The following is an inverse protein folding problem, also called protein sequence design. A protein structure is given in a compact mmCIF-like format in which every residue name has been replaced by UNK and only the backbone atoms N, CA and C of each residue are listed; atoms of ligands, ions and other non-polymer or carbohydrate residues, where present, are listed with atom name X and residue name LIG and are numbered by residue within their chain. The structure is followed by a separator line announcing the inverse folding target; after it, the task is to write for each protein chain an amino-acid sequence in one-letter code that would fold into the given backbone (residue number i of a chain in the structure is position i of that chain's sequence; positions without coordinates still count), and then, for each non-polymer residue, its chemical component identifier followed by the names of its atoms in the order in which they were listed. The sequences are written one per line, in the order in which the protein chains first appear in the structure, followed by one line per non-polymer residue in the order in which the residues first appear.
data_IF_825817608055
#
_entry.id   IF_825817608055
#
_cell.length_a   1.000
_cell.length_b   1.000
_cell.length_c   1.000
_cell.angle_alpha   90.00
_cell.angle_beta   90.00
_cell.angle_gamma   90.00
#
_symmetry.space_group_name_H-M   'P 1'
#
loop_
_entity.id
_entity.type
_entity.pdbx_description
1 polymer ?
#
# COMPACT_ATOMS: atom_id res chain seq x y z
N UNK A 1 19.46 -27.11 -24.24
CA UNK A 1 18.83 -27.50 -22.79
C UNK A 1 18.32 -25.18 -23.50
N UNK A 2 17.20 -25.75 -23.93
CA UNK A 2 16.52 -24.08 -24.70
C UNK A 2 15.97 -23.51 -23.33
N UNK A 3 16.43 -22.00 -23.92
CA UNK A 3 16.18 -20.89 -22.46
C UNK A 3 14.54 -20.57 -23.07
N UNK A 4 13.75 -21.29 -22.56
CA UNK A 4 12.46 -20.67 -22.19
C UNK A 4 11.78 -19.03 -22.22
N UNK A 5 11.28 -18.97 -24.05
CA UNK A 5 10.90 -17.87 -24.23
C UNK A 5 10.10 -17.47 -23.10
N UNK A 6 10.22 -16.53 -22.05
CA UNK A 6 8.67 -15.74 -21.85
C UNK A 6 7.69 -15.68 -22.25
N UNK A 7 6.77 -16.22 -22.62
CA UNK A 7 5.49 -15.72 -23.19
C UNK A 7 4.93 -14.10 -23.25
N UNK A 8 4.96 -13.31 -23.93
CA UNK A 8 5.18 -11.94 -24.50
C UNK A 8 4.11 -11.43 -24.40
N UNK A 9 3.20 -12.41 -24.74
CA UNK A 9 1.39 -11.81 -25.07
C UNK A 9 0.83 -11.25 -23.56
N UNK A 10 1.36 -12.14 -22.68
CA UNK A 10 0.94 -12.23 -20.93
C UNK A 10 1.66 -10.84 -20.66
N UNK A 11 2.88 -10.31 -20.93
CA UNK A 11 3.56 -8.76 -20.70
C UNK A 11 3.01 -8.04 -20.97
N UNK A 12 2.61 -8.06 -22.73
CA UNK A 12 1.82 -6.61 -23.15
C UNK A 12 0.75 -6.62 -22.72
N UNK A 13 -0.11 -7.85 -22.19
CA UNK A 13 -1.47 -7.31 -21.98
C UNK A 13 -1.15 -6.73 -20.76
N UNK A 14 -0.76 -7.03 -19.65
CA UNK A 14 -0.07 -6.46 -18.35
C UNK A 14 0.53 -4.81 -18.30
N UNK A 15 0.78 -4.14 -19.34
CA UNK A 15 1.33 -3.24 -19.55
C UNK A 15 -0.13 -2.44 -19.94
N UNK A 16 -0.76 -3.26 -20.57
CA UNK A 16 -1.77 -2.76 -21.16
C UNK A 16 -2.96 -1.71 -19.75
N UNK A 17 -2.98 -3.34 -19.60
CA UNK A 17 -3.71 -3.25 -18.11
C UNK A 17 -3.35 -1.85 -17.03
N UNK A 18 -2.17 -2.03 -16.61
CA UNK A 18 -1.28 -0.47 -15.63
C UNK A 18 -1.69 0.48 -16.59
N UNK A 19 -1.15 0.76 -18.01
CA UNK A 19 -1.42 2.05 -19.00
C UNK A 19 -2.88 2.53 -18.67
N UNK A 20 -3.96 1.79 -18.99
CA UNK A 20 -5.35 1.82 -18.30
C UNK A 20 -5.20 2.65 -17.17
N UNK A 21 -5.30 1.87 -16.32
CA UNK A 21 -5.36 2.08 -14.64
C UNK A 21 -4.70 3.77 -14.59
N UNK A 22 -3.81 3.92 -14.78
CA UNK A 22 -2.55 5.25 -14.65
C UNK A 22 -3.43 6.22 -16.27
N UNK A 23 -4.43 5.95 -16.86
CA UNK A 23 -4.77 6.93 -17.92
C UNK A 23 -3.96 6.88 -18.76
N UNK A 24 -3.48 6.20 -19.40
CA UNK A 24 -2.13 6.62 -20.35
C UNK A 24 -2.65 5.46 -21.62
N UNK A 25 -1.90 6.19 -22.55
CA UNK A 25 -2.48 5.26 -24.00
C UNK A 25 -2.30 3.72 -23.67
N UNK A 26 -2.99 2.94 -23.90
CA UNK A 26 -2.73 1.17 -24.41
C UNK A 26 -1.93 0.33 -24.99
N UNK A 27 -0.84 0.89 -25.28
CA UNK A 27 0.20 0.31 -26.43
C UNK A 27 0.34 -1.00 -25.92
N UNK A 28 0.68 -1.08 -24.54
CA UNK A 28 1.39 -2.73 -24.48
C UNK A 28 2.71 -2.49 -24.72
N UNK A 29 3.17 -1.08 -24.35
CA UNK A 29 5.18 -1.02 -24.89
C UNK A 29 5.25 -0.50 -23.82
N UNK A 30 6.83 -0.40 -23.29
CA UNK A 30 7.08 1.00 -22.20
C UNK A 30 7.81 2.03 -22.91
N UNK A 31 6.71 2.51 -23.38
CA UNK A 31 6.97 4.15 -23.94
C UNK A 31 7.45 5.41 -22.88
N UNK A 32 8.17 6.23 -22.81
CA UNK A 32 8.44 7.00 -21.74
C UNK A 32 7.72 7.69 -20.94
N UNK A 33 6.00 7.55 -21.19
CA UNK A 33 5.53 8.00 -20.64
C UNK A 33 5.00 6.90 -19.49
N UNK A 34 5.33 5.89 -20.14
CA UNK A 34 4.86 4.63 -19.02
C UNK A 34 5.57 4.49 -18.46
N UNK A 35 7.18 4.36 -18.46
CA UNK A 35 8.56 4.15 -17.89
C UNK A 35 8.33 5.58 -16.62
N UNK A 36 8.40 7.05 -17.04
CA UNK A 36 8.47 7.64 -16.30
C UNK A 36 7.31 7.53 -14.56
N UNK A 37 5.80 7.22 -15.36
CA UNK A 37 4.83 6.82 -14.22
C UNK A 37 5.32 5.45 -13.76
N UNK A 38 6.06 4.42 -13.98
CA UNK A 38 6.18 3.63 -13.65
C UNK A 38 7.38 3.64 -12.48
N UNK A 39 8.18 4.39 -12.81
CA UNK A 39 9.24 5.37 -11.81
C UNK A 39 8.96 5.98 -10.97
N UNK A 40 7.63 6.25 -10.50
CA UNK A 40 7.37 7.71 -9.79
C UNK A 40 6.94 6.66 -8.29
N UNK A 41 7.99 7.16 -7.07
CA UNK A 41 7.29 6.68 -5.66
C UNK A 41 5.95 6.52 -5.36
N UNK A 42 5.30 5.15 -5.59
CA UNK A 42 4.05 4.68 -4.91
C UNK A 42 3.95 3.96 -3.78
N UNK A 43 2.54 3.77 -3.34
CA UNK A 43 2.77 2.68 -2.27
C UNK A 43 2.67 1.10 -2.84
N UNK A 44 3.17 0.41 -2.15
CA UNK A 44 3.95 -1.10 -2.08
C UNK A 44 2.15 -2.28 -2.22
N UNK A 45 0.92 -1.71 -2.31
CA UNK A 45 0.01 -2.76 -2.16
C UNK A 45 -0.02 -2.48 -3.73
N UNK A 46 -0.87 -4.00 -4.63
CA UNK A 46 -0.91 -4.21 -5.60
C UNK A 46 -2.17 -2.79 -5.81
N UNK A 47 -2.25 -2.60 -7.65
CA UNK A 47 -3.45 -1.43 -7.86
C UNK A 47 -4.24 -2.58 -8.71
N UNK A 48 -4.34 -3.73 -8.48
CA UNK A 48 -5.53 -5.23 -8.71
C UNK A 48 -5.32 -6.02 -8.17
N UNK A 49 -6.08 -5.75 -6.92
CA UNK A 49 -6.05 -7.20 -5.99
C UNK A 49 -8.01 -7.55 -6.31
N UNK A 50 -8.24 -9.03 -6.13
CA UNK A 50 -9.53 -9.59 -5.45
C UNK A 50 -9.99 -9.09 -4.32
N UNK A 51 -10.35 -8.16 -3.90
CA UNK A 51 -11.53 -7.49 -2.89
C UNK A 51 -12.50 -8.26 -2.99
N UNK A 52 -12.66 -9.76 -2.25
CA UNK A 52 -14.14 -10.27 -2.27
C UNK A 52 -14.33 -10.17 -0.31
N UNK A 53 -15.47 -9.63 -0.42
CA UNK A 53 -16.44 -8.52 0.76
C UNK A 53 -16.57 -10.14 1.49
N UNK A 54 -16.64 -11.45 0.98
CA UNK A 54 -16.44 -12.71 1.77
C UNK A 54 -15.00 -13.01 2.44
N UNK A 55 -14.25 -12.25 2.09
CA UNK A 55 -12.80 -12.76 2.63
C UNK A 55 -12.73 -11.37 3.89
N UNK A 56 -13.36 -10.79 4.21
CA UNK A 56 -12.75 -10.40 5.81
C UNK A 56 -11.75 -9.08 5.96
N UNK A 57 -12.41 -8.65 4.80
CA UNK A 57 -12.21 -6.53 4.35
C UNK A 57 -12.53 -5.81 5.29
N UNK A 58 -13.48 -6.00 6.13
CA UNK A 58 -13.90 -5.44 6.80
C UNK A 58 -13.87 -5.77 8.68
N UNK A 59 -13.35 -4.57 9.44
CA UNK A 59 -13.40 -5.00 10.94
C UNK A 59 -14.64 -5.07 11.39
N UNK A 60 -14.96 -5.99 12.08
CA UNK A 60 -16.55 -6.43 12.69
C UNK A 60 -16.74 -5.58 14.37
N UNK A 61 -15.79 -4.61 14.55
CA UNK A 61 -15.97 -3.50 15.54
C UNK A 61 -15.69 -1.91 15.04
N UNK A 62 -15.90 -1.13 15.85
CA UNK A 62 -15.73 0.23 15.67
C UNK A 62 -14.60 0.88 16.37
N UNK A 63 -14.20 0.68 17.37
CA UNK A 63 -13.04 1.01 18.44
C UNK A 63 -11.89 -0.35 18.08
N UNK A 64 -11.11 1.02 17.25
CA UNK A 64 -9.89 0.02 16.85
C UNK A 64 -8.79 0.22 17.24
N UNK A 65 -7.46 -0.60 18.29
CA UNK A 65 -6.57 -0.19 18.44
C UNK A 65 -5.30 0.03 17.74
N UNK A 66 -4.23 1.06 17.51
CA UNK A 66 -3.15 1.32 16.90
C UNK A 66 -2.14 1.28 18.03
N UNK A 67 -0.53 0.78 17.80
CA UNK A 67 0.50 0.78 17.82
C UNK A 67 1.57 1.31 16.81
N UNK A 68 2.23 2.24 17.32
CA UNK A 68 3.62 2.24 16.62
C UNK A 68 4.59 1.50 17.37
N UNK A 69 5.05 0.54 16.38
CA UNK A 69 5.97 -0.99 17.00
C UNK A 69 7.48 -0.32 17.16
N UNK A 70 7.63 -0.18 15.86
CA UNK A 70 9.16 0.54 15.48
C UNK A 70 8.84 1.62 14.42
N UNK A 71 9.84 2.90 14.88
CA UNK A 71 10.09 4.24 15.06
C UNK A 71 10.99 4.73 13.86
N UNK A 72 11.23 5.30 12.75
CA UNK A 72 11.87 6.00 11.64
C UNK A 72 12.91 6.43 12.69
N UNK A 73 14.07 6.74 12.10
CA UNK A 73 15.31 7.71 12.51
C UNK A 73 15.05 8.77 12.18
N UNK A 74 14.72 9.46 11.40
CA UNK A 74 14.50 9.94 10.37
C UNK A 74 13.65 11.82 11.17
N UNK A 75 12.81 11.03 12.18
CA UNK A 75 11.90 12.23 12.65
C UNK A 75 11.61 11.37 14.25
N UNK A 76 11.51 12.77 14.98
CA UNK A 76 11.15 12.61 16.63
C UNK A 76 9.83 11.64 16.74
N UNK A 77 9.92 10.67 17.60
CA UNK A 77 8.64 10.07 18.26
C UNK A 77 7.49 10.67 18.12
N UNK A 78 7.45 12.16 18.95
CA UNK A 78 6.72 12.52 18.99
C UNK A 78 5.91 13.43 17.53
N UNK A 79 6.71 13.65 16.72
CA UNK A 79 6.13 13.99 15.63
C UNK A 79 5.63 12.73 14.74
N UNK A 80 6.23 11.62 14.96
CA UNK A 80 5.80 10.50 14.46
C UNK A 80 4.56 9.82 15.04
N UNK A 81 4.13 9.96 16.23
CA UNK A 81 3.01 9.76 16.74
C UNK A 81 1.98 10.45 16.55
N UNK A 82 2.23 12.16 16.38
CA UNK A 82 1.11 12.83 15.85
C UNK A 82 0.97 12.88 14.33
N UNK A 83 1.77 12.21 13.54
CA UNK A 83 1.25 12.24 12.23
C UNK A 83 0.68 10.91 12.15
N UNK A 84 0.67 9.86 12.67
CA UNK A 84 -0.04 8.62 12.85
C UNK A 84 -1.34 9.01 13.39
N UNK A 85 -1.51 9.62 14.63
CA UNK A 85 -2.69 9.89 14.66
C UNK A 85 -3.76 10.81 14.00
N UNK A 86 -3.12 11.69 12.96
CA UNK A 86 -3.34 12.78 12.35
C UNK A 86 -4.26 11.52 11.29
N UNK A 87 -2.89 10.84 10.23
CA UNK A 87 -3.45 9.87 9.22
C UNK A 87 -4.81 9.19 9.58
N UNK A 88 -5.11 8.80 10.81
CA UNK A 88 -6.11 7.73 11.24
C UNK A 88 -7.51 8.71 11.38
N UNK A 89 -6.77 9.95 12.07
CA UNK A 89 -8.65 10.59 12.21
C UNK A 89 -8.96 11.46 11.03
N UNK A 90 -8.16 11.29 9.76
CA UNK A 90 -8.94 11.50 8.75
C UNK A 90 -10.33 10.32 7.97
N UNK A 91 -9.97 8.72 8.52
CA UNK A 91 -10.86 8.15 8.47
C UNK A 91 -12.19 8.14 9.85
N UNK A 92 -11.26 8.75 10.70
CA UNK A 92 -12.53 8.71 11.94
C UNK A 92 -13.36 9.25 11.50
N UNK A 93 -13.06 10.72 11.03
CA UNK A 93 -14.46 11.87 11.06
C UNK A 93 -15.23 11.76 10.08
N UNK A 94 -14.86 10.37 8.64
CA UNK A 94 -15.58 10.27 7.48
C UNK A 94 -16.63 8.93 7.32
N UNK A 95 -16.08 8.05 9.38
CA UNK A 95 -16.78 6.79 9.76
C UNK A 95 -17.54 7.01 11.15
N UNK A 96 -17.95 5.69 11.13
CA UNK A 96 -18.25 5.34 12.69
C UNK A 96 -16.83 4.81 13.71
N UNK A 97 -15.89 4.87 12.83
CA UNK A 97 -14.32 3.99 13.45
C UNK A 97 -14.00 5.39 14.16
N UNK A 98 -13.48 4.60 15.91
CA UNK A 98 -13.03 5.53 16.65
C UNK A 98 -11.26 4.37 17.19
N UNK A 99 -10.16 5.45 16.55
CA UNK A 99 -8.67 5.00 16.58
C UNK A 99 -7.77 5.05 17.98
N UNK A 100 -8.04 4.03 19.13
CA UNK A 100 -7.50 4.12 20.48
C UNK A 100 -5.81 3.78 20.23
N UNK A 101 -4.99 4.89 20.82
CA UNK A 101 -3.29 4.67 20.59
C UNK A 101 -2.91 3.69 21.95
N UNK A 102 -2.79 2.12 22.23
CA UNK A 102 -2.02 0.90 22.84
C UNK A 102 -0.46 1.00 22.84
N UNK A 103 -0.71 1.32 24.36
CA UNK A 103 1.06 0.41 24.85
C UNK A 103 1.02 -1.20 24.75
N UNK A 104 -0.05 -1.89 24.61
CA UNK A 104 0.15 -3.16 24.94
C UNK A 104 0.84 -3.67 23.79
N UNK A 105 1.45 -5.55 23.47
CA UNK A 105 1.94 -5.72 22.54
C UNK A 105 1.36 -6.08 21.37
N UNK A 106 -0.07 -5.97 21.67
CA UNK A 106 -0.86 -6.34 20.53
C UNK A 106 -1.85 -5.09 20.50
N UNK A 107 -2.34 -4.95 19.24
CA UNK A 107 -3.17 -4.06 18.40
C UNK A 107 -3.49 -4.33 17.33
N UNK A 108 -4.71 -3.36 16.84
CA UNK A 108 -5.36 -3.85 15.96
C UNK A 108 -4.63 -3.54 14.32
N UNK A 109 -4.28 -2.70 14.30
CA UNK A 109 -3.08 -1.99 14.01
C UNK A 109 -1.75 -1.73 14.31
N UNK A 110 -0.74 -2.07 13.61
CA UNK A 110 0.35 -1.94 13.82
C UNK A 110 1.25 -1.46 12.71
N UNK A 111 2.13 -0.41 13.25
CA UNK A 111 2.81 0.60 12.35
C UNK A 111 3.97 0.53 12.72
N UNK A 112 4.93 0.34 11.53
CA UNK A 112 6.54 -0.37 11.77
C UNK A 112 6.90 0.69 10.15
N UNK A 113 8.27 1.21 10.99
CA UNK A 113 9.26 1.90 9.79
C UNK A 113 10.05 0.84 9.39
N UNK A 114 10.40 -0.12 8.94
CA UNK A 114 10.98 -1.43 7.92
C UNK A 114 12.29 -0.66 6.76
N UNK A 115 13.09 -1.12 6.29
CA UNK A 115 14.28 -1.30 5.60
C UNK A 115 14.45 -2.72 5.10
N UNK A 116 13.90 -2.54 3.70
CA UNK A 116 14.27 -4.25 3.08
C UNK A 116 15.80 -3.71 2.91
N UNK A 117 16.77 -4.75 3.78
CA UNK A 117 17.80 -4.98 3.50
C UNK A 117 17.66 -5.46 2.12
N UNK A 118 18.88 -4.99 0.74
CA UNK A 118 18.88 -5.86 -0.62
C UNK A 118 20.41 -6.13 0.18
N UNK A 119 20.54 -7.27 1.02
CA UNK A 119 21.93 -7.93 0.29
C UNK A 119 22.32 -8.11 -0.76
#
# INVERSE_FOLDING_TARGET
MGRTKRSRPFFTSKVKDMQIFFGLNATGVLDSDTLEIMRSPRCGVADVEEYSHLQGARWNKNILTYRIGRYTRDLHRNTVDSLVESALSVWARASSLTFVRSHTRNADIMVEFVTYGID
#
